data_IF_152839948615
#
_entry.id   IF_152839948615
#
_cell.length_a   1.000
_cell.length_b   1.000
_cell.length_c   1.000
_cell.angle_alpha   90.00
_cell.angle_beta   90.00
_cell.angle_gamma   90.00
#
_symmetry.space_group_name_H-M   'P 1'
#
loop_
_entity.id
_entity.type
_entity.pdbx_description
1 polymer ?
#
# COMPACT_ATOMS: atom_id res chain seq x y z
N UNK A 1 -3.44 -3.15 -1.23
CA UNK A 1 -3.84 -3.10 0.08
C UNK A 1 -2.19 -3.70 0.39
N UNK A 2 -1.66 -2.77 1.27
CA UNK A 2 0.01 -2.95 1.98
C UNK A 2 -0.25 -2.34 3.51
N UNK A 3 -0.38 -3.73 4.58
CA UNK A 3 -0.54 -3.58 5.77
C UNK A 3 -0.23 -4.24 6.35
N UNK A 4 0.02 -4.12 8.23
CA UNK A 4 0.12 -5.03 9.09
C UNK A 4 -1.06 -5.37 10.01
N UNK A 5 -1.20 -6.67 9.87
CA UNK A 5 -2.20 -7.36 10.42
C UNK A 5 -1.84 -7.80 11.76
N UNK A 6 -2.47 -7.62 13.01
CA UNK A 6 -1.99 -8.27 14.38
C UNK A 6 -0.86 -8.02 15.20
N UNK A 7 -0.23 -6.98 14.04
CA UNK A 7 1.44 -6.61 14.51
C UNK A 7 2.29 -7.15 14.11
N UNK A 8 1.85 -8.63 13.69
CA UNK A 8 2.53 -9.98 13.18
C UNK A 8 2.63 -10.12 11.79
N UNK A 9 1.81 -10.19 11.08
CA UNK A 9 1.89 -10.36 9.71
C UNK A 9 1.52 -9.23 8.54
N UNK A 10 2.59 -9.35 7.57
CA UNK A 10 2.79 -8.22 6.66
C UNK A 10 1.81 -8.71 5.33
N UNK A 11 0.59 -8.39 4.96
CA UNK A 11 -0.17 -8.69 4.07
C UNK A 11 -0.03 -7.93 2.76
N UNK A 12 0.39 -8.09 1.43
CA UNK A 12 0.35 -7.75 0.78
C UNK A 12 -0.55 -7.99 -1.07
N UNK A 13 -1.76 -7.66 -1.35
CA UNK A 13 -2.37 -7.93 -2.29
C UNK A 13 -2.57 -6.47 -2.99
N UNK A 14 -2.54 -6.83 -3.78
CA UNK A 14 -2.48 -6.60 -5.71
C UNK A 14 -3.52 -6.88 -6.45
N UNK A 15 -3.81 -5.96 -7.45
CA UNK A 15 -5.28 -6.52 -8.48
C UNK A 15 -4.48 -5.82 -9.83
N UNK A 16 -3.51 -6.64 -10.23
CA UNK A 16 -2.78 -7.48 -11.84
C UNK A 16 -1.81 -5.90 -11.98
N UNK A 17 -1.41 -5.20 -10.86
CA UNK A 17 -0.68 -3.55 -11.33
C UNK A 17 0.67 -3.64 -10.89
N UNK A 18 0.77 -5.08 -9.65
CA UNK A 18 2.54 -5.21 -8.89
C UNK A 18 3.78 -5.23 -9.51
N UNK A 19 3.74 -5.76 -10.75
CA UNK A 19 4.70 -5.35 -12.28
C UNK A 19 5.77 -3.81 -11.87
N UNK A 20 4.51 -3.18 -12.11
CA UNK A 20 5.11 -1.53 -11.98
C UNK A 20 5.66 -0.90 -11.10
N UNK A 21 4.91 -1.65 -10.06
CA UNK A 21 5.35 -1.38 -8.69
C UNK A 21 6.26 -2.35 -7.59
N UNK A 22 7.47 -2.56 -8.87
CA UNK A 22 8.33 -3.19 -7.97
C UNK A 22 8.81 -2.54 -6.80
N UNK A 23 9.41 -1.01 -6.98
CA UNK A 23 9.64 -0.35 -6.13
C UNK A 23 9.02 -0.34 -4.75
N UNK A 24 7.78 -0.91 -4.36
CA UNK A 24 6.94 -1.33 -3.18
C UNK A 24 7.49 -2.21 -2.39
N UNK A 25 8.45 -3.09 -2.65
CA UNK A 25 9.02 -4.28 -1.86
C UNK A 25 9.79 -3.41 -1.13
N UNK A 26 10.46 -2.72 -1.62
CA UNK A 26 11.85 -1.99 -0.96
C UNK A 26 11.02 -1.19 0.75
N UNK A 27 10.10 -0.53 0.39
CA UNK A 27 8.83 0.12 1.25
C UNK A 27 8.73 -0.61 1.97
N UNK A 28 8.18 -2.11 1.91
CA UNK A 28 7.19 -2.78 3.08
C UNK A 28 8.46 -3.38 3.64
N UNK A 29 9.41 -3.66 3.23
CA UNK A 29 10.79 -4.51 3.77
C UNK A 29 11.49 -3.49 5.30
N UNK A 30 11.43 -1.99 4.89
CA UNK A 30 11.79 -0.86 5.53
C UNK A 30 10.49 -0.94 6.85
N UNK A 31 9.33 -0.67 6.41
CA UNK A 31 8.51 -0.86 7.49
C UNK A 31 8.57 -2.10 8.58
N UNK A 32 8.46 -3.22 7.84
CA UNK A 32 8.94 -4.16 8.45
C UNK A 32 9.79 -4.10 9.81
N UNK A 33 11.13 -3.85 8.98
CA UNK A 33 12.22 -4.00 9.68
C UNK A 33 12.59 -2.98 11.03
N UNK A 34 12.14 -1.43 10.50
CA UNK A 34 12.09 -0.60 11.48
C UNK A 34 10.73 -0.16 12.09
N UNK A 35 9.98 -1.07 12.06
CA UNK A 35 8.38 -0.74 13.13
C UNK A 35 7.97 0.52 12.47
N UNK A 36 8.31 1.53 11.68
CA UNK A 36 7.87 2.24 11.48
C UNK A 36 6.59 2.30 10.25
N UNK A 37 5.67 3.32 10.10
CA UNK A 37 4.84 3.36 9.16
C UNK A 37 5.52 4.20 8.03
N UNK A 38 5.61 4.66 7.14
CA UNK A 38 6.11 5.73 6.10
C UNK A 38 4.66 6.40 5.42
N UNK A 39 4.55 7.18 5.09
CA UNK A 39 3.17 8.03 4.51
C UNK A 39 3.20 7.76 2.72
N UNK A 40 4.11 7.11 2.39
CA UNK A 40 4.01 6.49 1.09
C UNK A 40 2.87 5.71 0.80
N UNK A 41 2.92 4.63 1.69
CA UNK A 41 2.34 3.23 1.98
C UNK A 41 0.52 3.73 2.47
N UNK A 42 0.64 4.62 2.78
CA UNK A 42 -0.64 5.11 3.44
C UNK A 42 -1.94 5.61 2.89
N UNK A 43 -2.08 5.40 1.28
CA UNK A 43 -2.80 5.33 0.02
C UNK A 43 -3.07 3.72 -0.02
N UNK A 44 -2.51 2.69 0.77
CA UNK A 44 -2.29 1.69 0.63
C UNK A 44 -3.49 0.67 1.67
N UNK A 45 -3.55 1.56 2.86
CA UNK A 45 -3.80 0.72 4.03
C UNK A 45 -5.17 0.38 3.99
N UNK A 46 -5.19 -0.71 4.62
CA UNK A 46 -6.58 -1.49 4.75
C UNK A 46 -7.61 0.02 5.51
N UNK A 47 -7.33 0.38 6.23
CA UNK A 47 -8.21 1.29 6.61
C UNK A 47 -8.89 2.34 6.04
N UNK A 48 -8.28 2.12 5.34
CA UNK A 48 -8.92 3.29 4.19
C UNK A 48 -10.86 2.95 3.56
N UNK A 49 -10.81 1.82 3.56
CA UNK A 49 -12.09 1.32 3.37
C UNK A 49 -13.28 1.63 4.70
N UNK A 50 -12.59 1.58 5.38
CA UNK A 50 -13.66 1.99 6.78
C UNK A 50 -13.28 3.27 6.72
N UNK A 51 -12.44 3.91 6.86
CA UNK A 51 -12.70 5.52 6.93
C UNK A 51 -13.08 5.96 5.72
N UNK A 52 -13.47 5.60 4.43
CA UNK A 52 -13.71 6.53 3.31
C UNK A 52 -12.27 7.27 2.65
N UNK A 53 -11.10 6.84 3.06
CA UNK A 53 -9.78 7.75 2.77
C UNK A 53 -9.37 6.84 1.14
N UNK A 54 -10.59 6.55 0.27
CA UNK A 54 -10.50 5.84 -0.96
C UNK A 54 -9.54 6.18 -1.79
N UNK A 55 -8.91 5.65 -2.75
CA UNK A 55 -8.00 6.06 -3.72
C UNK A 55 -8.19 7.24 -4.71
N UNK A 56 -7.73 8.34 -5.08
CA UNK A 56 -8.05 9.67 -5.55
C UNK A 56 -8.35 8.97 -6.87
N UNK A 57 -9.70 9.46 -7.69
CA UNK A 57 -10.15 9.19 -9.37
C UNK A 57 -8.95 9.51 -10.14
N UNK A 58 -8.44 8.98 -11.04
CA UNK A 58 -7.39 9.54 -12.04
C UNK A 58 -8.62 9.61 -13.50
N UNK A 59 -8.65 10.62 -13.92
CA UNK A 59 -9.06 11.14 -15.18
C UNK A 59 -8.00 9.45 -16.36
N UNK A 60 -6.70 9.56 -16.07
CA UNK A 60 -5.96 8.44 -16.74
C UNK A 60 -6.23 7.33 -17.07
N UNK A 61 -6.10 6.71 -18.17
CA UNK A 61 -6.45 5.45 -18.03
C UNK A 61 -5.62 4.89 -17.41
N UNK A 62 -4.75 5.02 -17.22
CA UNK A 62 -3.59 4.85 -15.98
C UNK A 62 -3.67 5.26 -14.49
N UNK A 63 -4.48 4.31 -13.37
CA UNK A 63 -4.32 5.37 -12.33
C UNK A 63 -3.42 5.30 -11.68
N UNK A 64 -2.18 4.96 -12.33
CA UNK A 64 -1.13 5.07 -11.26
C UNK A 64 0.26 5.30 -11.87
N UNK A 65 0.32 6.38 -12.63
CA UNK A 65 1.49 6.60 -13.53
C UNK A 65 2.16 7.89 -13.01
#
# INVERSE_FOLDING_TARGET
VFDRFFENCTFLADSNHGYKMIGVGKLVAEELLEHRRTDLLRPFRFSRYAEGELHPTSNSPFPWS
#
